data_IF_038049329447
#
_entry.id   IF_038049329447
#
_cell.length_a   1.000
_cell.length_b   1.000
_cell.length_c   1.000
_cell.angle_alpha   90.00
_cell.angle_beta   90.00
_cell.angle_gamma   90.00
#
_symmetry.space_group_name_H-M   'P 1'
#
loop_
_entity.id
_entity.type
_entity.pdbx_description
1 polymer ?
#
# COMPACT_ATOMS: atom_id res chain seq x y z
N UNK A 1 83.41 35.55 -3.62
CA UNK A 1 83.55 34.96 -5.06
C UNK A 1 82.41 34.26 -5.64
N UNK A 2 81.91 34.77 -6.50
CA UNK A 2 80.49 34.46 -7.27
C UNK A 2 80.55 33.45 -8.38
N UNK A 3 79.93 32.18 -8.00
CA UNK A 3 78.84 31.36 -9.20
C UNK A 3 77.74 30.65 -8.38
N UNK A 4 77.03 31.29 -9.59
CA UNK A 4 75.45 30.99 -9.27
C UNK A 4 75.23 29.29 -9.63
N UNK A 5 74.50 28.78 -9.04
CA UNK A 5 73.86 27.91 -9.98
C UNK A 5 71.99 27.02 -9.33
N UNK A 6 71.64 27.60 -10.42
CA UNK A 6 69.86 28.13 -10.05
C UNK A 6 69.32 26.97 -10.27
N UNK A 7 68.97 25.96 -9.42
CA UNK A 7 68.11 24.39 -9.66
C UNK A 7 66.79 25.05 -8.76
N UNK A 8 66.22 25.78 -9.88
CA UNK A 8 64.17 26.16 -9.29
C UNK A 8 63.87 24.52 -9.34
N UNK A 9 63.37 23.98 -7.94
CA UNK A 9 62.13 22.97 -7.89
C UNK A 9 61.07 24.11 -8.21
N UNK A 10 60.26 23.56 -9.26
CA UNK A 10 58.86 24.04 -9.11
C UNK A 10 58.00 22.76 -8.69
N UNK A 11 57.22 23.22 -7.73
CA UNK A 11 56.12 22.40 -7.40
C UNK A 11 55.22 21.53 -8.40
N UNK A 12 55.32 20.44 -8.95
CA UNK A 12 54.73 20.18 -10.31
C UNK A 12 52.99 19.87 -9.79
N UNK A 13 52.23 20.97 -10.40
CA UNK A 13 51.00 20.86 -9.64
C UNK A 13 50.48 19.94 -10.64
N UNK A 14 49.99 18.86 -10.00
CA UNK A 14 48.80 17.87 -11.12
C UNK A 14 47.69 18.29 -10.84
N UNK A 15 47.12 19.41 -11.55
CA UNK A 15 45.43 19.09 -11.34
C UNK A 15 45.15 18.28 -11.92
N UNK A 16 44.28 17.24 -10.59
CA UNK A 16 43.30 15.85 -11.29
C UNK A 16 41.89 16.26 -11.52
N UNK A 17 42.05 16.41 -12.90
CA UNK A 17 40.40 17.43 -13.68
C UNK A 17 40.01 15.63 -14.00
N UNK A 18 38.49 15.65 -13.67
CA UNK A 18 37.29 14.62 -13.85
C UNK A 18 37.51 13.60 -13.05
N UNK A 19 36.68 14.24 -12.13
CA UNK A 19 35.18 13.36 -12.21
C UNK A 19 34.45 12.26 -12.73
N UNK A 20 34.80 10.89 -12.17
CA UNK A 20 34.31 9.80 -12.67
C UNK A 20 34.39 9.00 -11.42
N UNK A 21 33.70 8.82 -10.30
CA UNK A 21 33.36 7.87 -9.64
C UNK A 21 32.13 7.31 -10.08
N UNK A 22 33.01 5.73 -10.45
CA UNK A 22 32.64 4.25 -10.77
C UNK A 22 31.46 4.19 -10.03
N UNK A 23 30.08 4.73 -10.24
CA UNK A 23 28.94 4.28 -9.78
C UNK A 23 29.03 2.65 -10.29
N UNK A 24 29.68 1.86 -9.64
CA UNK A 24 28.88 0.38 -10.36
C UNK A 24 27.42 0.19 -9.82
N UNK A 25 26.68 0.61 -10.91
CA UNK A 25 25.25 0.33 -10.68
C UNK A 25 24.77 -0.42 -10.94
N UNK A 26 25.07 -1.29 -9.40
CA UNK A 26 24.59 -2.54 -9.36
C UNK A 26 22.88 -2.58 -9.82
N UNK A 27 22.71 -2.92 -10.98
CA UNK A 27 21.13 -2.78 -11.56
C UNK A 27 20.51 -4.26 -10.92
N UNK A 28 19.87 -3.88 -10.26
CA UNK A 28 18.85 -5.00 -9.55
C UNK A 28 17.95 -5.43 -10.60
N UNK A 29 17.87 -6.66 -11.47
CA UNK A 29 17.71 -7.10 -12.40
C UNK A 29 16.13 -7.76 -11.97
N UNK A 30 15.99 -8.05 -10.73
CA UNK A 30 14.59 -8.40 -10.26
C UNK A 30 13.15 -7.69 -10.29
N UNK A 31 13.84 -6.33 -10.42
CA UNK A 31 12.12 -4.86 -10.86
C UNK A 31 11.88 -4.81 -12.06
N UNK A 32 11.68 -6.01 -13.00
CA UNK A 32 11.07 -5.76 -14.03
C UNK A 32 9.36 -5.47 -13.89
N UNK A 33 8.80 -4.46 -13.73
CA UNK A 33 7.74 -3.63 -13.67
C UNK A 33 6.83 -4.83 -15.11
N UNK A 34 6.26 -5.70 -14.66
CA UNK A 34 5.19 -6.42 -15.61
C UNK A 34 4.20 -5.11 -15.90
N UNK A 35 4.31 -4.45 -17.09
CA UNK A 35 3.37 -3.33 -18.05
C UNK A 35 2.92 -4.75 -18.14
N UNK A 36 1.20 -4.82 -17.91
CA UNK A 36 0.12 -5.64 -18.72
C UNK A 36 -0.39 -4.62 -19.48
N UNK A 37 0.12 -4.44 -21.39
CA UNK A 37 -0.07 -4.11 -22.20
C UNK A 37 -1.94 -4.69 -22.41
N UNK A 38 -2.62 -5.24 -21.67
CA UNK A 38 -4.01 -6.10 -22.31
C UNK A 38 -4.90 -4.73 -22.39
N UNK A 39 -4.60 -3.59 -22.02
CA UNK A 39 -5.74 -2.39 -21.66
C UNK A 39 -5.58 -1.48 -22.43
N UNK A 40 -6.23 -1.62 -23.72
CA UNK A 40 -6.11 -0.50 -24.77
C UNK A 40 -7.22 0.33 -24.40
N UNK A 41 -6.17 1.46 -24.80
CA UNK A 41 -6.69 3.10 -24.27
C UNK A 41 -8.42 3.31 -24.66
N UNK A 42 -9.62 2.89 -24.16
CA UNK A 42 -10.76 3.43 -24.71
C UNK A 42 -10.51 5.22 -25.54
N UNK A 43 -10.91 4.89 -26.90
CA UNK A 43 -11.18 6.31 -27.49
C UNK A 43 -12.26 6.70 -27.00
N UNK A 44 -12.47 7.87 -26.60
CA UNK A 44 -13.89 8.07 -26.29
C UNK A 44 -14.87 8.96 -27.63
N UNK A 45 -15.83 7.84 -28.35
CA UNK A 45 -16.60 8.23 -29.02
C UNK A 45 -17.17 7.24 -29.40
N UNK A 46 -19.17 7.25 -28.95
CA UNK A 46 -19.55 6.42 -29.60
C UNK A 46 -21.43 6.78 -28.87
N UNK A 47 -22.22 7.40 -28.65
CA UNK A 47 -23.43 7.17 -28.65
C UNK A 47 -23.88 5.98 -29.13
N UNK A 48 -24.23 4.68 -28.09
CA UNK A 48 -24.40 3.58 -28.42
C UNK A 48 -25.72 3.08 -27.31
N UNK A 49 -27.20 3.10 -27.99
CA UNK A 49 -28.49 3.24 -27.86
C UNK A 49 -28.26 2.15 -26.17
N UNK A 50 -29.04 2.68 -25.22
CA UNK A 50 -29.54 1.96 -24.17
C UNK A 50 -29.22 0.52 -24.05
N UNK A 51 -28.43 0.29 -23.13
CA UNK A 51 -27.95 -0.48 -21.79
C UNK A 51 -28.69 -0.32 -20.74
N UNK A 52 -30.44 -0.82 -21.02
CA UNK A 52 -31.20 -0.68 -19.65
C UNK A 52 -29.93 -0.83 -18.84
N UNK A 53 -29.43 -0.07 -17.68
CA UNK A 53 -28.96 -0.34 -16.23
C UNK A 53 -29.82 -0.84 -15.21
N UNK A 54 -29.55 -2.22 -15.82
CA UNK A 54 -30.51 -2.76 -14.56
C UNK A 54 -29.93 -2.37 -13.25
N UNK A 55 -30.51 -1.72 -12.79
CA UNK A 55 -29.68 -1.17 -11.32
C UNK A 55 -29.77 -2.12 -10.73
N UNK A 56 -28.43 -2.81 -10.12
CA UNK A 56 -28.64 -4.26 -9.51
C UNK A 56 -29.10 -3.68 -8.08
N UNK A 57 -30.03 -3.76 -7.65
CA UNK A 57 -30.67 -3.39 -6.56
C UNK A 57 -29.85 -4.53 -5.75
N UNK A 58 -29.58 -4.21 -4.82
CA UNK A 58 -28.99 -5.49 -3.33
C UNK A 58 -30.07 -6.06 -2.78
N UNK A 59 -29.94 -7.47 -2.09
CA UNK A 59 -31.09 -7.90 -1.89
C UNK A 59 -31.95 -7.20 -0.58
N UNK A 60 -32.93 -7.32 -0.71
CA UNK A 60 -33.63 -6.93 0.36
C UNK A 60 -33.42 -7.14 1.35
N UNK A 61 -33.05 -6.14 3.11
CA UNK A 61 -33.11 -6.22 3.67
C UNK A 61 -34.19 -6.51 4.95
N UNK A 62 -33.82 -7.56 5.87
CA UNK A 62 -35.39 -7.21 6.57
C UNK A 62 -34.88 -6.69 7.68
N UNK A 63 -36.36 -5.89 7.96
CA UNK A 63 -36.37 -4.58 9.07
C UNK A 63 -36.69 -5.02 10.70
N UNK A 64 -37.05 -6.18 10.27
CA UNK A 64 -37.63 -7.47 11.67
C UNK A 64 -36.55 -7.39 13.05
N UNK A 65 -36.56 -5.99 14.28
CA UNK A 65 -36.07 -6.08 15.65
C UNK A 65 -35.07 -7.60 15.59
N UNK A 66 -36.87 -8.41 15.80
CA UNK A 66 -36.42 -10.00 16.97
C UNK A 66 -35.53 -10.97 16.07
N UNK A 67 -35.86 -10.49 14.02
CA UNK A 67 -34.99 -11.81 13.55
C UNK A 67 -33.42 -10.92 13.79
N UNK A 68 -33.45 -9.91 13.40
CA UNK A 68 -32.03 -9.53 13.30
C UNK A 68 -31.62 -9.77 14.60
N UNK A 69 -31.35 -9.77 15.92
CA UNK A 69 -31.18 -9.95 17.23
C UNK A 69 -30.77 -11.44 17.29
N UNK A 70 -31.80 -12.72 16.65
CA UNK A 70 -32.08 -13.81 16.88
C UNK A 70 -30.59 -14.58 16.17
N UNK A 71 -30.69 -13.82 14.53
CA UNK A 71 -30.51 -15.09 13.23
C UNK A 71 -29.14 -14.29 13.03
N UNK A 72 -28.25 -14.46 12.29
CA UNK A 72 -27.57 -13.83 11.75
C UNK A 72 -27.91 -13.62 9.80
N UNK A 73 -28.87 -12.84 9.98
CA UNK A 73 -29.67 -12.66 8.52
C UNK A 73 -28.65 -12.10 7.19
N UNK A 74 -28.41 -12.93 6.45
CA UNK A 74 -27.27 -12.45 5.14
C UNK A 74 -26.59 -13.41 5.32
N UNK A 75 -26.00 -14.83 6.17
CA UNK A 75 -24.99 -15.40 5.82
C UNK A 75 -25.30 -16.68 5.05
N UNK A 76 -26.99 -16.84 5.12
CA UNK A 76 -26.60 -17.91 4.09
C UNK A 76 -26.71 -17.51 2.83
N UNK A 77 -25.94 -17.96 1.93
CA UNK A 77 -25.88 -17.80 0.46
C UNK A 77 -26.07 -18.63 -0.38
N UNK A 78 -26.99 -19.51 0.14
CA UNK A 78 -27.60 -20.82 -0.27
C UNK A 78 -29.12 -20.15 -0.71
N UNK A 79 -29.86 -20.64 -1.88
CA UNK A 79 -31.07 -20.69 -2.10
C UNK A 79 -32.07 -21.35 -1.39
N UNK A 80 -31.33 -22.70 -1.44
CA UNK A 80 -32.14 -23.21 0.00
C UNK A 80 -31.57 -23.15 1.45
N UNK A 81 -32.35 -23.37 2.38
CA UNK A 81 -31.87 -23.62 3.72
C UNK A 81 -32.21 -22.25 4.49
N UNK A 82 -31.88 -21.92 5.87
CA UNK A 82 -32.26 -21.08 6.52
C UNK A 82 -30.98 -20.06 7.09
N UNK A 83 -31.16 -18.92 7.25
CA UNK A 83 -29.90 -18.50 8.20
C UNK A 83 -29.80 -19.06 9.76
N UNK A 84 -28.37 -19.01 9.71
CA UNK A 84 -28.02 -19.58 11.07
C UNK A 84 -28.63 -18.71 12.28
N UNK A 85 -28.62 -19.39 13.43
CA UNK A 85 -29.64 -18.66 14.42
C UNK A 85 -28.16 -17.98 15.12
N UNK A 86 -28.48 -17.36 16.33
CA UNK A 86 -27.09 -16.80 17.20
C UNK A 86 -27.12 -17.34 18.10
N UNK A 87 -26.00 -17.74 18.91
CA UNK A 87 -25.71 -19.05 20.00
C UNK A 87 -25.63 -18.18 20.88
N UNK A 88 -25.84 -18.26 22.52
CA UNK A 88 -25.48 -17.78 23.95
C UNK A 88 -23.88 -17.66 23.67
N UNK A 89 -23.43 -16.68 24.45
CA UNK A 89 -21.96 -16.07 24.32
C UNK A 89 -20.83 -16.87 25.09
N UNK A 90 -21.29 -18.34 25.26
CA UNK A 90 -20.48 -19.50 26.03
C UNK A 90 -20.25 -20.02 25.33
N UNK A 91 -21.13 -20.58 23.88
CA UNK A 91 -20.27 -21.10 22.92
C UNK A 91 -19.40 -20.92 22.37
N UNK A 92 -19.76 -19.29 22.29
CA UNK A 92 -18.39 -18.70 21.20
C UNK A 92 -16.83 -18.04 21.92
N UNK A 93 -15.78 -18.71 21.31
CA UNK A 93 -14.24 -18.53 21.52
C UNK A 93 -14.36 -17.33 22.48
N UNK A 94 -13.50 -17.23 23.60
CA UNK A 94 -13.02 -16.17 24.37
C UNK A 94 -12.33 -14.88 23.70
N UNK A 95 -11.84 -15.64 22.93
CA UNK A 95 -10.88 -14.14 21.65
C UNK A 95 -11.68 -13.50 20.85
N UNK A 96 -12.93 -13.81 20.60
CA UNK A 96 -14.02 -13.55 19.92
C UNK A 96 -14.39 -11.81 20.63
N UNK A 97 -14.17 -12.14 22.28
CA UNK A 97 -14.84 -10.78 22.59
C UNK A 97 -13.87 -9.62 23.15
N UNK A 98 -11.99 -10.62 22.77
CA UNK A 98 -10.85 -9.25 23.04
C UNK A 98 -10.56 -8.86 21.88
N UNK A 99 -11.35 -8.26 20.53
CA UNK A 99 -11.12 -7.73 19.93
C UNK A 99 -11.08 -6.22 19.78
N UNK A 100 -10.21 -5.62 19.61
CA UNK A 100 -10.31 -4.17 19.68
C UNK A 100 -11.70 -3.79 18.41
N UNK A 101 -12.06 -3.34 19.29
CA UNK A 101 -13.82 -2.96 17.98
C UNK A 101 -13.39 -1.13 18.08
N UNK A 102 -12.15 -0.48 18.22
CA UNK A 102 -12.29 1.06 18.55
C UNK A 102 -11.69 1.59 17.35
N UNK A 103 -10.52 2.75 17.70
CA UNK A 103 -9.89 3.08 16.46
C UNK A 103 -8.91 2.57 16.11
N UNK A 104 -8.47 2.47 15.14
CA UNK A 104 -7.07 1.44 15.05
C UNK A 104 -5.87 2.15 15.49
N UNK A 105 -5.24 1.53 16.49
CA UNK A 105 -3.80 2.18 17.71
C UNK A 105 -2.98 3.01 16.53
N UNK A 106 -2.86 4.10 16.74
CA UNK A 106 -1.93 5.04 16.69
C UNK A 106 -0.23 4.76 16.60
N UNK A 107 0.40 5.18 15.83
CA UNK A 107 2.30 4.30 16.06
C UNK A 107 2.93 4.95 17.06
N UNK A 108 1.83 6.03 17.84
CA UNK A 108 2.74 6.51 19.35
C UNK A 108 2.12 5.58 20.37
N UNK A 109 1.33 5.07 20.30
CA UNK A 109 0.76 4.17 21.10
C UNK A 109 0.30 2.39 20.95
N UNK A 110 1.62 2.45 20.11
CA UNK A 110 1.95 0.58 20.26
C UNK A 110 3.11 0.58 21.07
N UNK A 111 3.90 -0.41 21.25
CA UNK A 111 5.41 -0.75 21.36
C UNK A 111 6.02 -1.13 20.41
N UNK A 112 7.47 -0.12 20.08
CA UNK A 112 8.18 -0.95 19.47
C UNK A 112 8.64 -2.32 18.84
N UNK A 113 8.78 -2.82 19.76
CA UNK A 113 9.19 -4.44 20.02
C UNK A 113 8.01 -5.70 19.45
N UNK A 114 6.93 -4.88 18.82
CA UNK A 114 5.70 -5.42 18.44
C UNK A 114 5.99 -5.57 17.00
N UNK A 115 5.07 -6.76 16.22
CA UNK A 115 5.08 -6.64 14.87
C UNK A 115 4.40 -5.90 14.31
N UNK A 116 2.88 -5.21 14.90
CA UNK A 116 1.89 -4.16 14.63
C UNK A 116 2.47 -3.24 14.81
N UNK A 117 3.87 -2.81 15.39
CA UNK A 117 3.97 -1.59 15.21
C UNK A 117 4.88 -1.16 13.84
N UNK A 118 5.38 -2.12 13.54
CA UNK A 118 6.74 -2.01 12.20
C UNK A 118 5.47 -2.17 11.16
N UNK A 119 4.53 -2.89 10.91
CA UNK A 119 3.28 -2.77 9.78
C UNK A 119 2.67 -1.50 10.16
N UNK A 120 2.67 -0.89 10.83
CA UNK A 120 1.81 0.78 10.69
C UNK A 120 3.07 1.51 10.32
N UNK A 121 4.28 1.53 11.51
CA UNK A 121 5.28 2.25 10.63
C UNK A 121 5.36 2.25 9.00
N UNK A 122 5.43 1.04 8.35
CA UNK A 122 5.84 0.83 6.89
C UNK A 122 4.34 1.18 6.25
N UNK A 123 3.48 1.25 6.46
CA UNK A 123 1.65 2.19 6.15
C UNK A 123 2.22 3.21 6.44
N UNK A 124 2.25 4.31 6.95
CA UNK A 124 2.79 5.22 7.22
C UNK A 124 3.90 6.29 6.79
N UNK A 125 5.00 5.28 6.29
CA UNK A 125 6.09 5.19 5.07
C UNK A 125 5.59 5.70 3.64
N UNK A 126 5.28 4.69 3.52
CA UNK A 126 4.48 4.45 1.66
C UNK A 126 3.73 5.89 1.76
N UNK A 127 2.34 6.12 3.02
CA UNK A 127 1.52 7.38 2.56
C UNK A 127 2.42 8.55 2.58
N UNK A 128 3.56 8.51 3.51
CA UNK A 128 4.52 9.73 3.42
C UNK A 128 4.60 9.95 1.86
N UNK A 129 5.27 8.70 1.42
CA UNK A 129 5.92 8.71 0.13
C UNK A 129 5.16 8.97 -1.53
N UNK A 130 3.75 8.54 -0.92
CA UNK A 130 2.87 8.68 -2.11
C UNK A 130 2.73 9.88 -2.14
N UNK A 131 2.30 10.81 -0.87
CA UNK A 131 2.24 12.32 -0.78
C UNK A 131 3.22 12.78 -1.40
N UNK A 132 4.65 12.62 -0.77
CA UNK A 132 5.58 13.44 -1.56
C UNK A 132 5.89 13.23 -3.12
N UNK A 133 5.83 11.91 -3.51
CA UNK A 133 5.33 11.89 -5.04
C UNK A 133 4.32 12.11 -5.73
N UNK A 134 3.18 12.56 -5.29
CA UNK A 134 2.15 13.15 -6.01
C UNK A 134 2.57 14.00 -6.65
N UNK A 135 2.34 13.59 -8.10
CA UNK A 135 2.60 14.70 -9.23
C UNK A 135 3.61 15.18 -9.67
N UNK A 136 4.90 14.59 -8.85
CA UNK A 136 6.19 14.19 -9.61
C UNK A 136 6.43 13.57 -10.98
N UNK A 137 6.76 14.33 -12.24
CA UNK A 137 6.57 13.17 -13.89
C UNK A 137 8.22 12.89 -13.55
N UNK A 138 8.04 11.38 -14.00
CA UNK A 138 9.45 10.79 -14.62
C UNK A 138 10.12 11.40 -14.85
#
# INVERSE_FOLDING_TARGET
MIRYSLCRIAPSTQNITSYAAAFLSRTNTLNRTQICGYAKKVAAKGKGKGMLKEELKGPEVCKDPVRLTGYAVGANIFKQGEDPKLKPQEEYPEWLFQLDLGEAKKLHELESDTWEYWKRLRKENIWRYNRLHKGKKL
#
